data_IF_129200112106
#
_entry.id   IF_129200112106
#
_cell.length_a   1.000
_cell.length_b   1.000
_cell.length_c   1.000
_cell.angle_alpha   90.00
_cell.angle_beta   90.00
_cell.angle_gamma   90.00
#
_symmetry.space_group_name_H-M   'P 1'
#
loop_
_entity.id
_entity.type
_entity.pdbx_description
1 polymer ?
#
# COMPACT_ATOMS: atom_id res chain seq x y z
N UNK A 1 -69.66 3.49 24.55
CA UNK A 1 -68.80 4.43 23.94
C UNK A 1 -67.30 4.88 24.27
N UNK A 2 -66.14 4.77 23.38
CA UNK A 2 -65.16 4.87 23.62
C UNK A 2 -64.64 5.86 24.11
N UNK A 3 -63.38 5.30 25.61
CA UNK A 3 -62.03 6.07 25.06
C UNK A 3 -61.12 5.74 24.80
N UNK A 4 -60.11 5.35 24.15
CA UNK A 4 -58.64 4.56 24.24
C UNK A 4 -57.91 5.46 25.19
N UNK A 5 -56.23 4.93 25.29
CA UNK A 5 -55.03 5.47 25.69
C UNK A 5 -54.87 6.28 27.02
N UNK A 6 -54.72 5.98 28.02
CA UNK A 6 -53.32 6.63 28.35
C UNK A 6 -52.66 5.65 29.72
N UNK A 7 -52.29 4.50 29.44
CA UNK A 7 -51.67 2.99 29.71
C UNK A 7 -49.91 3.43 29.24
N UNK A 8 -49.40 3.73 30.14
CA UNK A 8 -48.02 4.00 29.34
C UNK A 8 -47.04 5.02 29.52
N UNK A 9 -47.19 6.09 29.78
CA UNK A 9 -46.68 7.01 29.74
C UNK A 9 -45.26 7.72 31.07
N UNK A 10 -45.76 7.02 32.22
CA UNK A 10 -45.29 7.47 33.46
C UNK A 10 -44.29 6.45 34.09
N UNK A 11 -43.67 5.47 33.16
CA UNK A 11 -42.52 4.46 33.58
C UNK A 11 -41.37 4.70 32.47
N UNK A 12 -41.20 5.63 31.90
CA UNK A 12 -39.99 5.51 30.93
C UNK A 12 -39.20 6.67 31.41
N UNK A 13 -39.03 7.49 32.42
CA UNK A 13 -38.69 8.57 32.44
C UNK A 13 -37.24 8.29 33.56
N UNK A 14 -37.25 7.60 33.88
CA UNK A 14 -36.39 6.98 34.89
C UNK A 14 -35.17 6.11 34.67
N UNK A 15 -35.07 5.43 33.36
CA UNK A 15 -33.80 4.88 33.24
C UNK A 15 -33.24 5.65 31.56
N UNK A 16 -33.15 7.24 32.12
CA UNK A 16 -32.11 7.93 31.21
C UNK A 16 -30.77 9.16 32.31
N UNK A 17 -30.80 8.36 33.37
CA UNK A 17 -29.39 9.15 33.48
C UNK A 17 -27.82 8.84 33.96
N UNK A 18 -27.62 7.60 33.32
CA UNK A 18 -26.39 7.26 33.16
C UNK A 18 -26.34 7.29 31.45
N UNK A 19 -26.12 8.48 30.97
CA UNK A 19 -25.36 9.34 29.89
C UNK A 19 -23.83 8.61 30.50
N UNK A 20 -23.63 7.43 30.38
CA UNK A 20 -21.82 7.60 29.81
C UNK A 20 -21.45 8.85 29.29
N UNK A 21 -20.90 9.16 30.32
CA UNK A 21 -20.15 10.64 29.27
C UNK A 21 -18.62 9.45 28.80
N UNK A 22 -19.09 8.97 27.71
CA UNK A 22 -17.46 8.66 27.50
C UNK A 22 -16.36 10.08 27.27
N UNK A 23 -15.50 9.80 27.61
CA UNK A 23 -14.61 10.76 27.71
C UNK A 23 -14.35 10.74 25.93
N UNK A 24 -14.74 12.26 25.62
CA UNK A 24 -14.54 12.82 24.12
C UNK A 24 -13.26 13.02 24.48
N UNK A 25 -11.99 12.50 24.69
CA UNK A 25 -10.89 12.70 24.38
C UNK A 25 -10.45 13.03 23.09
N UNK A 26 -9.63 14.26 22.64
CA UNK A 26 -9.62 14.23 21.10
C UNK A 26 -8.63 12.93 20.47
N UNK A 27 -9.19 11.76 20.47
CA UNK A 27 -8.70 11.14 20.24
C UNK A 27 -7.80 10.71 18.18
N UNK A 28 -8.29 12.27 17.74
CA UNK A 28 -8.63 12.08 16.43
C UNK A 28 -6.99 13.01 15.64
N UNK A 29 -6.92 13.75 16.67
CA UNK A 29 -5.59 14.51 16.44
C UNK A 29 -4.04 14.26 16.05
N UNK A 30 -4.16 12.76 17.09
CA UNK A 30 -2.51 12.05 17.23
C UNK A 30 -3.05 11.23 16.17
N UNK A 31 -3.85 10.44 15.74
CA UNK A 31 -4.11 9.29 14.90
C UNK A 31 -4.07 9.89 13.15
N UNK A 32 -4.32 10.94 12.62
CA UNK A 32 -4.47 11.52 11.64
C UNK A 32 -2.88 11.99 11.67
N UNK A 33 -2.13 12.11 12.73
CA UNK A 33 -0.99 12.70 12.31
C UNK A 33 0.19 12.11 12.09
N UNK A 34 0.17 10.80 13.06
CA UNK A 34 0.89 9.66 12.68
C UNK A 34 0.62 8.71 11.51
N UNK A 35 -0.62 8.72 11.00
CA UNK A 35 -0.97 8.18 9.73
C UNK A 35 -0.04 8.98 8.49
N UNK A 36 -0.40 10.54 8.66
CA UNK A 36 0.01 11.39 7.55
C UNK A 36 1.72 11.02 7.69
N UNK A 37 2.10 10.91 8.96
CA UNK A 37 3.80 10.94 8.91
C UNK A 37 4.23 9.36 8.58
N UNK A 38 3.52 8.41 8.67
CA UNK A 38 3.53 7.21 8.11
C UNK A 38 3.49 6.86 6.40
N UNK A 39 2.59 8.15 6.07
CA UNK A 39 2.95 7.88 4.79
C UNK A 39 4.26 8.42 4.22
N UNK A 40 4.20 9.57 4.59
CA UNK A 40 5.61 10.80 4.40
C UNK A 40 6.89 9.86 4.33
N UNK A 41 7.30 9.06 5.57
CA UNK A 41 8.35 8.17 4.88
C UNK A 41 8.26 7.16 4.11
N UNK A 42 7.29 6.60 3.79
CA UNK A 42 7.06 5.56 3.44
C UNK A 42 6.37 5.65 1.61
N UNK A 43 6.17 6.96 1.48
CA UNK A 43 5.97 6.81 0.01
C UNK A 43 6.35 6.46 -1.12
N UNK A 44 7.34 6.48 -1.13
CA UNK A 44 8.62 5.31 -2.04
C UNK A 44 7.71 4.21 -2.61
N UNK A 45 8.08 3.25 -1.08
CA UNK A 45 7.02 1.82 -1.29
C UNK A 45 6.02 1.88 -1.23
N UNK A 46 5.21 2.94 -0.93
CA UNK A 46 3.56 2.90 -1.15
C UNK A 46 3.58 3.23 -2.81
N UNK A 47 4.23 4.02 -3.54
CA UNK A 47 4.45 4.50 -4.96
C UNK A 47 4.94 2.69 -5.74
N UNK A 48 5.95 2.13 -5.61
CA UNK A 48 6.08 1.28 -5.92
C UNK A 48 5.02 0.01 -5.86
N UNK A 49 4.58 0.04 -4.55
CA UNK A 49 3.16 -1.23 -4.25
C UNK A 49 2.41 -0.91 -5.49
N UNK A 50 1.68 0.82 -5.00
CA UNK A 50 0.51 1.06 -6.62
C UNK A 50 0.89 1.09 -7.82
N UNK A 51 1.91 1.56 -8.09
CA UNK A 51 2.18 1.22 -9.58
C UNK A 51 2.52 -0.40 -10.03
N UNK A 52 3.32 -0.87 -9.20
CA UNK A 52 2.89 -2.37 -9.51
C UNK A 52 2.15 -3.17 -9.27
N UNK A 53 1.26 -2.78 -8.85
CA UNK A 53 -0.34 -3.42 -8.44
C UNK A 53 -0.90 -2.77 -10.21
N UNK A 54 -1.42 -1.51 -10.26
CA UNK A 54 -1.85 -0.81 -11.63
C UNK A 54 -1.71 -1.32 -12.74
N UNK A 55 -0.42 -1.25 -12.72
CA UNK A 55 0.57 -1.73 -14.09
C UNK A 55 1.55 -2.30 -14.01
N UNK A 56 0.68 -3.67 -14.06
CA UNK A 56 1.56 -5.19 -13.60
C UNK A 56 2.48 -5.53 -14.35
N UNK A 57 2.72 -4.84 -15.59
CA UNK A 57 3.79 -4.98 -16.64
C UNK A 57 4.93 -4.14 -16.92
N UNK A 58 4.56 -3.24 -16.20
CA UNK A 58 6.10 -1.80 -15.98
C UNK A 58 6.73 -2.80 -15.48
N UNK A 59 8.21 -2.28 -16.29
CA UNK A 59 9.39 -3.00 -16.12
C UNK A 59 10.21 -2.43 -14.32
N UNK A 60 10.85 -2.46 -13.38
CA UNK A 60 11.27 -2.48 -12.39
C UNK A 60 12.15 -0.60 -12.52
N UNK A 61 12.69 -0.38 -13.50
CA UNK A 61 13.02 0.83 -13.67
C UNK A 61 12.07 1.74 -14.00
N UNK A 62 11.10 1.62 -15.00
CA UNK A 62 9.99 2.38 -15.00
C UNK A 62 9.18 2.75 -13.26
N UNK A 63 8.99 1.81 -12.55
CA UNK A 63 8.72 2.06 -11.40
C UNK A 63 9.79 3.25 -10.13
N UNK A 64 10.64 2.70 -10.64
CA UNK A 64 11.80 3.69 -9.68
C UNK A 64 11.84 4.52 -10.11
N UNK A 65 11.53 5.26 -11.35
CA UNK A 65 11.17 6.53 -11.97
C UNK A 65 9.89 7.15 -11.06
N UNK A 66 9.10 6.87 -11.18
CA UNK A 66 7.94 7.11 -10.36
C UNK A 66 8.42 7.72 -8.93
N UNK A 67 8.47 5.93 -8.62
CA UNK A 67 9.02 6.65 -7.04
C UNK A 67 10.14 7.45 -6.56
N UNK A 68 11.15 7.84 -7.07
CA UNK A 68 11.69 9.10 -7.23
C UNK A 68 11.09 10.10 -7.34
N UNK A 69 10.20 10.42 -8.60
CA UNK A 69 9.35 11.63 -8.47
C UNK A 69 8.28 11.47 -7.57
N UNK A 70 7.67 10.85 -7.15
CA UNK A 70 6.65 10.99 -5.66
C UNK A 70 7.26 11.45 -4.43
N UNK A 71 9.00 10.43 -4.05
CA UNK A 71 9.63 11.32 -3.62
C UNK A 71 9.96 12.61 -2.94
N UNK A 72 10.22 13.70 -4.44
CA UNK A 72 10.86 15.32 -5.08
C UNK A 72 9.49 15.52 -4.21
N UNK A 73 8.35 15.33 -4.92
CA UNK A 73 6.89 15.25 -4.49
C UNK A 73 6.51 16.10 -3.25
N UNK A 74 6.87 14.91 -2.32
CA UNK A 74 6.68 14.73 -1.16
C UNK A 74 7.58 16.00 -0.02
N UNK A 75 8.65 15.76 -0.42
CA UNK A 75 9.77 16.63 -0.22
C UNK A 75 10.11 18.04 -0.62
N UNK A 76 9.13 18.13 -0.93
CA UNK A 76 8.61 19.77 -1.80
C UNK A 76 7.27 20.60 -0.81
N UNK A 77 6.43 19.31 -0.77
CA UNK A 77 5.04 19.45 0.15
C UNK A 77 5.89 19.53 1.19
N UNK A 78 6.62 18.82 2.03
CA UNK A 78 7.31 19.13 3.15
C UNK A 78 7.92 20.19 3.35
N UNK A 79 8.33 20.56 2.52
CA UNK A 79 9.39 22.19 2.21
C UNK A 79 8.46 23.23 2.95
N UNK A 80 7.38 23.00 1.82
CA UNK A 80 5.99 24.50 1.58
C UNK A 80 4.95 23.72 1.25
N UNK A 81 3.88 23.60 2.72
CA UNK A 81 2.89 23.09 2.66
C UNK A 81 1.35 24.32 1.62
N UNK A 82 1.70 25.10 1.47
CA UNK A 82 1.17 26.28 1.36
C UNK A 82 0.77 26.18 -0.48
N UNK A 83 2.33 25.53 -0.68
CA UNK A 83 1.55 25.04 -2.51
C UNK A 83 0.53 24.51 -3.21
N UNK A 84 0.27 24.92 -4.36
CA UNK A 84 -1.63 24.34 -4.58
C UNK A 84 -1.76 22.76 -4.81
N UNK A 85 -0.38 22.33 -5.21
CA UNK A 85 -0.56 20.97 -5.59
C UNK A 85 -0.53 20.15 -4.11
N UNK A 86 0.01 20.75 -2.95
CA UNK A 86 0.30 19.59 -1.92
C UNK A 86 -1.09 19.51 -1.04
N UNK A 87 -2.00 20.22 -1.68
CA UNK A 87 -3.65 20.05 -1.09
C UNK A 87 -4.18 19.16 -2.04
N UNK A 88 -3.61 18.53 -2.96
CA UNK A 88 -4.55 17.25 -3.79
C UNK A 88 -4.68 16.34 -3.07
N UNK A 89 -5.59 15.29 -3.76
CA UNK A 89 -5.75 14.03 -2.87
C UNK A 89 -4.45 13.07 -3.39
N UNK A 90 -3.60 12.21 -2.98
CA UNK A 90 -2.31 11.58 -2.77
C UNK A 90 -2.69 10.84 -4.29
N UNK A 91 -4.09 9.55 -4.55
CA UNK A 91 -4.41 8.98 -5.43
C UNK A 91 -4.58 10.00 -7.04
N UNK A 92 -5.36 10.81 -6.83
CA UNK A 92 -4.87 12.23 -8.13
C UNK A 92 -3.98 12.01 -8.55
N UNK A 93 -3.02 12.39 -7.47
CA UNK A 93 -1.31 12.88 -7.77
C UNK A 93 -0.22 11.89 -8.49
N UNK A 94 -0.35 10.03 -7.75
CA UNK A 94 0.15 9.66 -8.20
C UNK A 94 -0.82 8.81 -9.29
N UNK A 95 -2.01 9.13 -9.84
CA UNK A 95 -2.60 8.82 -11.00
C UNK A 95 -1.92 9.56 -12.54
N UNK A 96 -2.02 10.99 -11.67
CA UNK A 96 -1.91 12.55 -12.81
C UNK A 96 -0.06 11.72 -13.24
N UNK A 97 0.67 11.54 -12.50
CA UNK A 97 2.26 11.28 -12.46
C UNK A 97 2.31 9.78 -13.32
N UNK A 98 1.75 8.92 -13.02
CA UNK A 98 1.71 7.56 -14.30
C UNK A 98 1.65 7.64 -15.55
N UNK A 99 0.39 8.93 -15.48
CA UNK A 99 -0.07 9.25 -17.13
C UNK A 99 1.05 10.15 -17.24
N UNK A 100 1.36 11.12 -16.89
CA UNK A 100 2.75 11.53 -17.48
C UNK A 100 3.41 10.94 -17.64
N UNK A 101 4.35 10.07 -17.14
CA UNK A 101 5.17 9.28 -17.97
C UNK A 101 5.38 9.33 -19.58
N UNK A 102 6.44 9.87 -20.28
CA UNK A 102 6.22 9.70 -21.58
C UNK A 102 6.27 7.94 -22.10
N UNK A 103 5.41 7.76 -23.07
CA UNK A 103 5.28 6.79 -23.92
C UNK A 103 4.22 5.50 -23.19
N UNK A 104 4.79 5.80 -21.53
CA UNK A 104 4.59 4.41 -20.98
C UNK A 104 2.91 4.24 -20.78
N UNK A 105 1.97 4.99 -20.81
CA UNK A 105 0.93 4.69 -21.10
C UNK A 105 0.48 4.24 -22.36
N UNK A 106 0.73 4.18 -23.61
CA UNK A 106 1.14 3.50 -24.64
C UNK A 106 1.85 2.32 -24.80
N UNK A 107 3.06 2.23 -24.56
CA UNK A 107 3.82 0.84 -23.70
C UNK A 107 3.01 -0.22 -23.19
N UNK A 108 1.95 0.06 -22.38
CA UNK A 108 1.52 -0.60 -21.26
C UNK A 108 -0.21 -0.88 -21.42
N UNK A 109 -0.25 0.14 -22.48
CA UNK A 109 -1.84 0.03 -23.00
C UNK A 109 -3.02 0.31 -22.06
N UNK A 110 -2.41 1.23 -21.06
CA UNK A 110 -3.60 1.95 -19.97
C UNK A 110 -3.69 3.57 -20.39
N UNK A 111 -3.73 3.72 -21.87
CA UNK A 111 -3.74 6.00 -22.61
C UNK A 111 -5.17 5.75 -21.99
N UNK A 112 -6.00 4.68 -22.27
CA UNK A 112 -7.45 4.62 -22.71
C UNK A 112 -7.63 4.97 -20.88
N UNK A 113 -7.36 4.93 -19.89
CA UNK A 113 -7.54 5.30 -18.35
C UNK A 113 -7.33 6.28 -18.23
N UNK A 114 -6.08 7.18 -18.52
CA UNK A 114 -5.34 8.56 -18.64
C UNK A 114 -6.37 9.43 -19.21
N UNK A 115 -7.19 8.98 -20.62
CA UNK A 115 -7.77 10.14 -21.07
C UNK A 115 -9.46 10.46 -19.98
N UNK A 116 -9.31 9.46 -18.69
CA UNK A 116 -10.76 10.21 -17.87
C UNK A 116 -10.14 10.69 -16.79
N UNK A 117 -10.93 11.02 -16.07
CA UNK A 117 -10.91 12.17 -15.33
C UNK A 117 -11.46 11.64 -13.32
N UNK A 118 -10.43 12.16 -12.34
CA UNK A 118 -11.27 12.24 -11.33
C UNK A 118 -11.84 10.27 -10.90
N UNK A 119 -13.10 10.11 -10.59
CA UNK A 119 -13.44 8.78 -10.06
C UNK A 119 -13.65 7.76 -11.39
N UNK A 120 -13.82 8.34 -12.96
CA UNK A 120 -13.34 7.34 -13.80
C UNK A 120 -12.45 6.88 -14.16
N UNK A 121 -11.24 7.98 -14.06
CA UNK A 121 -9.55 7.27 -13.90
C UNK A 121 -9.44 6.45 -12.98
N UNK A 122 -9.92 6.27 -12.05
CA UNK A 122 -9.78 5.81 -10.25
C UNK A 122 -10.08 4.39 -10.59
N UNK A 123 -11.50 4.27 -11.48
CA UNK A 123 -12.17 3.25 -11.89
C UNK A 123 -11.72 2.04 -12.78
N UNK A 124 -11.18 3.05 -13.39
CA UNK A 124 -11.01 2.42 -14.89
C UNK A 124 -9.25 2.24 -14.54
N UNK A 125 -8.28 2.74 -13.69
CA UNK A 125 -7.10 2.37 -13.09
C UNK A 125 -7.49 0.70 -12.35
N UNK A 126 -8.49 0.62 -11.37
CA UNK A 126 -8.97 -0.42 -10.99
C UNK A 126 -8.74 -1.62 -11.64
N UNK A 127 -9.96 -1.31 -12.96
CA UNK A 127 -10.11 -2.64 -13.63
C UNK A 127 -9.29 -3.34 -14.81
N UNK A 128 -8.17 -2.44 -14.50
CA UNK A 128 -6.17 -2.34 -15.22
C UNK A 128 -5.98 -4.07 -14.27
N UNK A 129 -6.39 -4.19 -13.38
CA UNK A 129 -5.62 -4.70 -12.56
C UNK A 129 -6.09 -6.42 -12.57
N UNK A 130 -5.29 -7.22 -13.09
CA UNK A 130 -5.27 -8.39 -13.73
C UNK A 130 -5.30 -9.36 -12.34
N UNK A 131 -6.34 -10.36 -12.08
CA UNK A 131 -6.09 -11.28 -11.26
C UNK A 131 -5.32 -12.77 -11.32
N UNK A 132 -5.39 -12.54 -12.84
CA UNK A 132 -4.57 -13.63 -13.52
C UNK A 132 -3.20 -13.32 -13.72
N UNK A 133 -2.04 -13.64 -12.92
CA UNK A 133 -0.57 -12.64 -13.23
C UNK A 133 0.44 -14.39 -13.94
N UNK A 134 -0.34 -15.26 -14.75
CA UNK A 134 0.55 -15.98 -15.01
C UNK A 134 1.24 -15.66 -16.48
N UNK A 135 0.61 -14.35 -17.24
CA UNK A 135 1.63 -13.66 -18.14
C UNK A 135 2.99 -13.10 -17.15
N UNK A 136 3.30 -13.17 -16.09
CA UNK A 136 4.70 -12.90 -15.20
C UNK A 136 5.32 -14.22 -15.50
N UNK A 137 6.33 -13.50 -15.52
CA UNK A 137 7.87 -14.49 -15.55
C UNK A 137 7.61 -15.04 -13.89
N UNK A 138 8.43 -16.52 -13.57
CA UNK A 138 8.59 -17.15 -12.44
C UNK A 138 9.46 -16.35 -11.61
N UNK A 139 8.96 -15.65 -10.03
CA UNK A 139 9.80 -14.67 -9.42
C UNK A 139 11.15 -15.13 -9.26
N UNK A 140 11.73 -14.07 -9.95
CA UNK A 140 13.61 -14.32 -9.65
C UNK A 140 13.86 -14.95 -8.66
N UNK A 141 14.57 -16.00 -8.36
CA UNK A 141 15.45 -16.52 -7.17
C UNK A 141 16.71 -16.09 -7.43
N UNK A 142 17.11 -15.13 -7.02
CA UNK A 142 18.98 -15.61 -6.71
C UNK A 142 19.39 -16.21 -5.77
N UNK A 143 20.49 -16.69 -6.01
CA UNK A 143 21.38 -17.74 -5.17
C UNK A 143 21.69 -17.03 -3.54
N UNK A 144 21.30 -18.15 -2.07
CA UNK A 144 21.90 -16.96 -1.28
C UNK A 144 22.89 -15.99 -1.01
N UNK A 145 23.99 -16.63 -1.29
CA UNK A 145 25.03 -15.88 -1.67
C UNK A 145 24.90 -14.27 -2.44
N UNK A 146 24.25 -14.30 -3.14
CA UNK A 146 24.00 -13.47 -4.13
C UNK A 146 22.70 -12.27 -3.66
N UNK A 147 21.79 -13.32 -2.82
CA UNK A 147 21.02 -12.43 -2.20
C UNK A 147 21.43 -11.56 -1.60
N UNK A 148 22.21 -12.28 -0.29
CA UNK A 148 23.28 -11.53 0.78
C UNK A 148 23.75 -10.18 0.45
N UNK A 149 25.05 -10.51 -0.69
CA UNK A 149 25.43 -9.59 -1.63
C UNK A 149 25.42 -8.22 -2.04
N UNK A 150 24.00 -8.91 -2.66
CA UNK A 150 22.93 -7.55 -3.31
C UNK A 150 22.77 -6.97 -1.83
N UNK A 151 22.18 -7.80 -1.11
CA UNK A 151 21.32 -7.13 0.41
C UNK A 151 22.37 -5.52 0.83
N UNK A 152 23.53 -6.58 1.22
CA UNK A 152 24.42 -5.60 1.66
C UNK A 152 25.36 -4.24 0.90
N UNK A 153 25.37 -4.51 -0.47
CA UNK A 153 25.40 -3.74 -1.45
C UNK A 153 24.48 -2.55 -1.66
N UNK A 154 23.55 -2.81 -1.79
CA UNK A 154 22.08 -1.91 -1.96
C UNK A 154 21.52 -2.39 -1.50
N UNK A 155 21.26 -2.62 -0.65
CA UNK A 155 19.91 -2.66 0.60
C UNK A 155 18.58 -1.96 0.43
N UNK A 156 18.54 -0.58 -0.58
CA UNK A 156 17.16 -0.05 -0.73
C UNK A 156 16.51 -0.16 -2.34
N UNK A 157 17.70 -0.49 -3.14
CA UNK A 157 17.47 -1.29 -4.62
C UNK A 157 17.05 -2.82 -3.98
N UNK A 158 17.32 -3.70 -3.42
CA UNK A 158 17.07 -5.02 -3.43
C UNK A 158 15.47 -4.91 -2.83
N UNK A 159 15.23 -4.30 -1.39
CA UNK A 159 14.01 -4.32 -0.63
C UNK A 159 13.03 -3.30 -1.15
N UNK A 160 13.03 -2.65 -2.10
CA UNK A 160 12.46 -2.24 -3.45
C UNK A 160 12.32 -3.36 -4.84
N UNK A 161 13.27 -3.58 -5.37
CA UNK A 161 12.92 -4.87 -6.33
C UNK A 161 12.34 -6.26 -5.74
N UNK A 162 12.07 -6.32 -4.50
CA UNK A 162 11.61 -7.49 -3.26
C UNK A 162 10.02 -6.47 -3.30
N UNK A 163 9.51 -5.33 -2.80
CA UNK A 163 8.54 -4.89 -2.85
C UNK A 163 7.78 -5.01 -4.05
N UNK A 164 8.65 -4.42 -5.26
CA UNK A 164 7.40 -4.38 -6.73
C UNK A 164 7.22 -5.90 -7.15
N UNK A 165 8.25 -6.94 -7.26
CA UNK A 165 8.13 -8.58 -7.71
C UNK A 165 6.81 -8.62 -7.00
N UNK A 166 6.99 -8.50 -5.67
CA UNK A 166 5.74 -9.06 -4.56
C UNK A 166 4.32 -8.32 -5.17
N UNK A 167 4.37 -6.89 -5.07
CA UNK A 167 3.47 -6.29 -5.52
C UNK A 167 2.40 -6.53 -7.01
N UNK A 168 3.27 -6.97 -7.90
CA UNK A 168 2.60 -7.13 -9.29
C UNK A 168 2.03 -8.31 -8.84
N UNK A 169 2.53 -9.21 -8.10
CA UNK A 169 1.88 -10.86 -8.21
C UNK A 169 0.86 -10.78 -7.33
N UNK A 170 0.21 -9.97 -6.66
CA UNK A 170 -0.38 -9.53 -5.83
C UNK A 170 -1.71 -8.26 -5.92
N UNK A 171 -2.18 -7.95 -6.87
CA UNK A 171 -2.56 -7.02 -7.36
C UNK A 171 -3.72 -5.96 -6.85
N UNK A 172 -4.31 -7.10 -5.88
CA UNK A 172 -5.27 -7.15 -4.60
C UNK A 172 -5.03 -6.71 -3.08
N UNK A 173 -3.71 -7.24 -2.83
CA UNK A 173 -3.50 -7.25 -1.72
C UNK A 173 -3.51 -5.57 -1.03
N UNK A 174 -3.41 -5.60 0.43
CA UNK A 174 -3.93 -4.10 0.73
C UNK A 174 -2.01 -3.74 1.52
N UNK A 175 -1.98 -2.40 0.62
CA UNK A 175 -0.66 -1.78 0.90
C UNK A 175 -0.33 -2.31 2.27
N UNK A 176 -0.50 -1.90 3.26
CA UNK A 176 -0.08 -1.88 4.35
C UNK A 176 0.51 -3.83 4.74
N UNK A 177 -0.64 -4.48 3.95
CA UNK A 177 0.35 -5.83 4.12
C UNK A 177 1.72 -6.04 3.48
N UNK A 178 1.70 -5.53 2.32
CA UNK A 178 2.88 -5.68 1.54
C UNK A 178 4.07 -4.98 2.35
N UNK A 179 3.43 -3.79 2.67
CA UNK A 179 4.69 -3.02 3.96
C UNK A 179 5.09 -4.02 4.99
N UNK A 180 4.31 -4.70 5.29
CA UNK A 180 4.46 -5.86 6.97
C UNK A 180 5.19 -6.96 5.98
N UNK A 181 4.97 -7.16 5.01
CA UNK A 181 5.97 -8.77 4.40
C UNK A 181 7.10 -8.26 3.77
N UNK A 182 7.31 -6.57 3.50
CA UNK A 182 8.39 -5.66 2.97
C UNK A 182 9.40 -5.96 3.91
N UNK A 183 8.71 -5.34 5.41
CA UNK A 183 9.44 -5.94 6.74
C UNK A 183 10.47 -6.70 6.87
N UNK A 184 9.44 -7.95 7.10
CA UNK A 184 9.38 -8.78 7.58
C UNK A 184 10.71 -9.76 6.54
N UNK A 185 10.32 -9.53 5.47
CA UNK A 185 11.42 -9.93 4.42
C UNK A 185 13.42 -9.49 4.68
N UNK A 186 13.25 -8.03 5.07
CA UNK A 186 14.05 -7.92 5.87
C UNK A 186 14.39 -8.18 6.56
N UNK A 187 13.67 -8.44 7.71
CA UNK A 187 14.47 -8.81 8.90
C UNK A 187 15.00 -10.24 8.67
N UNK A 188 14.08 -11.26 8.10
CA UNK A 188 14.67 -12.79 7.62
C UNK A 188 15.92 -12.30 6.63
N UNK A 189 15.99 -11.57 6.03
CA UNK A 189 17.08 -11.59 5.26
C UNK A 189 18.44 -11.12 5.97
N UNK A 190 18.07 -10.03 6.56
CA UNK A 190 19.34 -9.69 7.89
C UNK A 190 19.80 -11.16 8.61
N UNK A 191 18.91 -11.52 9.47
CA UNK A 191 19.20 -12.77 10.00
C UNK A 191 19.83 -14.07 9.30
N UNK A 192 19.05 -14.13 7.76
CA UNK A 192 19.80 -15.48 7.39
C UNK A 192 21.32 -15.08 6.70
N UNK A 193 22.12 -13.78 6.48
CA UNK A 193 22.51 -13.91 5.78
C UNK A 193 23.95 -13.58 6.76
N UNK A 194 23.62 -13.63 8.14
CA UNK A 194 24.57 -14.12 9.05
C UNK A 194 24.73 -15.33 9.68
N UNK A 195 23.78 -16.48 8.94
CA UNK A 195 23.86 -17.49 8.99
C UNK A 195 24.74 -18.22 8.09
N UNK A 196 25.46 -19.78 8.81
CA UNK A 196 26.55 -20.12 7.84
C UNK A 196 25.70 -21.74 7.20
N UNK A 197 24.44 -21.52 7.59
CA UNK A 197 23.75 -22.59 6.55
C UNK A 197 22.47 -21.42 5.51
N UNK A 198 22.96 -20.28 4.86
CA UNK A 198 22.03 -19.54 4.57
C UNK A 198 20.62 -19.80 3.91
N UNK A 199 21.02 -20.76 2.78
CA UNK A 199 19.89 -21.81 1.94
C UNK A 199 18.82 -22.41 2.96
N UNK A 200 19.25 -22.96 3.74
CA UNK A 200 18.67 -23.77 4.43
C UNK A 200 17.49 -22.18 5.47
N UNK A 201 18.31 -21.23 6.08
CA UNK A 201 17.61 -20.59 6.49
C UNK A 201 16.50 -19.85 6.17
N UNK A 202 16.97 -19.04 5.01
CA UNK A 202 15.91 -18.68 3.72
C UNK A 202 14.86 -20.18 3.68
N UNK A 203 15.27 -20.94 3.38
CA UNK A 203 13.90 -22.09 3.11
C UNK A 203 12.82 -22.17 4.22
N UNK A 204 13.54 -21.96 5.01
CA UNK A 204 12.78 -22.43 6.75
C UNK A 204 11.90 -20.83 7.00
N UNK A 205 12.78 -20.11 7.09
CA UNK A 205 11.72 -18.64 7.16
C UNK A 205 10.72 -17.67 6.10
N UNK A 206 10.49 -18.25 4.91
CA UNK A 206 10.08 -17.77 3.79
C UNK A 206 8.44 -18.07 4.29
N UNK A 207 8.41 -19.50 4.74
CA UNK A 207 6.92 -19.88 5.04
C UNK A 207 6.04 -18.80 5.98
N UNK A 208 6.99 -18.01 7.16
CA UNK A 208 6.18 -17.32 7.78
C UNK A 208 5.68 -16.06 7.11
N UNK A 209 6.23 -15.55 5.93
CA UNK A 209 6.32 -14.48 4.73
C UNK A 209 4.83 -14.88 4.05
N UNK A 210 4.89 -15.99 3.59
CA UNK A 210 3.68 -16.83 2.93
C UNK A 210 2.14 -16.73 3.41
N UNK A 211 2.80 -16.64 4.72
CA UNK A 211 1.62 -17.15 5.51
C UNK A 211 0.64 -15.40 6.12
N UNK A 212 1.45 -14.57 6.16
CA UNK A 212 1.05 -13.00 6.10
C UNK A 212 0.63 -12.70 4.55
N UNK A 213 0.85 -13.04 3.73
CA UNK A 213 0.66 -12.86 2.10
C UNK A 213 -0.79 -13.04 2.22
N UNK A 214 -0.76 -14.66 2.25
CA UNK A 214 -2.40 -15.01 2.20
C UNK A 214 -3.66 -14.57 2.92
N UNK A 215 -2.92 -14.13 4.37
CA UNK A 215 -3.65 -13.49 5.31
C UNK A 215 -4.37 -12.11 5.10
N UNK A 216 -3.69 -11.61 4.37
CA UNK A 216 -4.14 -10.14 3.33
C UNK A 216 -5.33 -10.43 1.98
N UNK A 217 -5.27 -11.69 1.59
CA UNK A 217 -6.14 -12.10 0.46
C UNK A 217 -7.33 -12.17 0.70
N UNK A 218 -7.37 -12.94 2.05
CA UNK A 218 -8.68 -12.84 2.83
C UNK A 218 -9.71 -12.10 3.29
N UNK A 219 -11.02 -11.37 2.69
CA UNK A 219 -11.61 -10.56 3.20
C UNK A 219 -12.05 -11.01 4.70
N UNK A 220 -11.74 -10.24 5.89
CA UNK A 220 -12.21 -10.61 6.86
C UNK A 220 -13.49 -9.87 6.27
N UNK A 221 -14.54 -10.78 6.57
CA UNK A 221 -16.66 -10.28 6.48
C UNK A 221 -16.33 -10.28 7.85
#
# INVERSE_FOLDING_TARGET
>A
MKQLKLTGFVIFFFFLTESLTLPTKPQDVDDVSVTKKFIEENVEYITIIAFAQYIQEASFEEVEMLAKAMTEYRDKCLADRTLPECSKLANDVLLENICAMEGLPQKHNFLHCCRKIDVERKLCFLHNKKADVGFLPPLPTLDPEEKCQTFKNNRESFLNNYIYEISRRNPFVFAPTLLTVAARFEEMTKTCCEEQEKAYCFRTKVSSIFISLKKGVTPKL
#
